data_IF_029272794113
#
_entry.id   IF_029272794113
#
_cell.length_a   1.000
_cell.length_b   1.000
_cell.length_c   1.000
_cell.angle_alpha   90.00
_cell.angle_beta   90.00
_cell.angle_gamma   90.00
#
_symmetry.space_group_name_H-M   'P 1'
#
loop_
_entity.id
_entity.type
_entity.pdbx_description
1 polymer ?
#
# COMPACT_ATOMS: atom_id res chain seq x y z
N UNK A 1 -5.59 -12.44 3.61
CA UNK A 1 -5.22 -11.35 2.20
C UNK A 1 -6.02 -10.63 2.98
N UNK A 2 -5.66 -9.06 3.10
CA UNK A 2 -6.37 -7.92 4.04
C UNK A 2 -6.20 -6.46 2.69
N UNK A 3 -6.99 -5.60 3.03
CA UNK A 3 -6.82 -3.86 2.58
C UNK A 3 -6.65 -3.40 3.26
N UNK A 4 -5.60 -2.46 2.60
CA UNK A 4 -5.17 -1.60 3.43
C UNK A 4 -5.64 -0.54 2.30
N UNK A 5 -6.40 1.16 3.13
CA UNK A 5 -6.37 2.73 2.91
C UNK A 5 -4.80 3.17 3.29
N UNK A 6 -4.15 3.32 1.91
CA UNK A 6 -2.86 4.13 2.72
C UNK A 6 -3.34 5.71 1.95
N UNK A 7 -3.04 6.74 3.26
CA UNK A 7 -3.64 8.30 2.82
C UNK A 7 -1.81 8.91 2.31
N UNK A 8 -2.09 9.33 1.63
CA UNK A 8 -0.71 9.85 1.13
C UNK A 8 -1.05 11.32 0.58
N UNK A 9 -0.12 12.49 1.04
CA UNK A 9 -0.54 13.62 0.36
C UNK A 9 0.86 14.35 0.76
N UNK A 10 0.87 15.59 0.07
CA UNK A 10 2.16 16.68 0.22
C UNK A 10 2.13 16.94 1.98
N UNK A 11 3.52 16.45 2.74
CA UNK A 11 4.05 16.83 4.39
C UNK A 11 3.75 18.27 4.69
N UNK A 12 4.01 18.98 3.62
CA UNK A 12 3.61 20.66 3.76
C UNK A 12 2.49 21.48 4.07
N UNK A 13 1.41 20.01 3.53
CA UNK A 13 0.07 21.02 3.86
C UNK A 13 -0.44 20.49 2.16
N UNK A 14 -1.77 20.28 1.47
CA UNK A 14 -2.23 20.14 0.47
C UNK A 14 -3.23 19.03 0.52
N UNK A 15 -3.56 18.70 -0.54
CA UNK A 15 -4.42 17.35 -1.24
C UNK A 15 -4.11 16.29 -0.57
N UNK A 16 -5.23 15.53 -0.32
CA UNK A 16 -4.67 14.06 0.38
C UNK A 16 -5.50 13.05 -0.63
N UNK A 17 -5.21 12.06 -0.88
CA UNK A 17 -5.36 10.54 -1.70
C UNK A 17 -5.22 9.48 -1.15
N UNK A 18 -6.47 8.50 -1.27
CA UNK A 18 -6.38 7.46 -0.54
C UNK A 18 -5.86 6.63 -1.64
N UNK A 19 -5.07 5.27 -1.63
CA UNK A 19 -4.55 4.14 -2.30
C UNK A 19 -5.42 3.17 -1.29
N UNK A 20 -6.00 2.11 -2.35
CA UNK A 20 -6.01 0.89 -1.72
C UNK A 20 -5.09 -0.34 -2.19
N UNK A 21 -4.71 -0.96 -1.28
CA UNK A 21 -3.64 -1.54 -1.58
C UNK A 21 -4.13 -2.76 -0.76
N UNK A 22 -3.95 -3.94 -1.76
CA UNK A 22 -4.00 -5.37 -0.55
C UNK A 22 -2.63 -6.02 -0.22
N UNK A 23 -2.48 -6.24 0.76
CA UNK A 23 -1.43 -6.82 1.41
C UNK A 23 -1.58 -7.76 3.05
N UNK A 24 -0.52 -8.40 3.13
CA UNK A 24 -0.63 -9.00 4.66
C UNK A 24 -0.50 -8.35 6.01
N UNK A 25 0.85 -7.09 5.68
CA UNK A 25 0.68 -6.37 7.08
C UNK A 25 1.16 -4.84 6.31
N UNK A 26 0.64 -3.93 7.14
CA UNK A 26 0.65 -2.69 7.10
C UNK A 26 2.13 -2.18 6.36
N UNK A 27 2.98 -2.92 6.82
CA UNK A 27 4.35 -2.72 6.23
C UNK A 27 4.58 -2.80 5.17
N UNK A 28 4.05 -3.76 4.49
CA UNK A 28 3.97 -4.35 2.92
C UNK A 28 2.82 -3.51 2.37
N UNK A 29 1.81 -3.07 3.01
CA UNK A 29 1.08 -2.10 2.22
C UNK A 29 1.48 -1.07 1.93
N UNK A 30 2.58 -0.09 2.75
CA UNK A 30 3.13 0.88 2.56
C UNK A 30 4.18 0.99 1.38
N UNK A 31 5.19 -0.06 1.40
CA UNK A 31 6.03 -0.22 0.35
C UNK A 31 5.29 -0.32 -1.11
N UNK A 32 4.36 -1.16 -1.24
CA UNK A 32 3.12 -0.59 -2.11
C UNK A 32 2.59 0.22 -2.49
N UNK A 33 2.41 1.34 -1.40
CA UNK A 33 1.80 2.67 -1.89
C UNK A 33 3.16 2.91 -2.48
N UNK A 34 4.08 3.17 -1.92
CA UNK A 34 5.14 3.78 -2.58
C UNK A 34 5.31 3.71 -4.21
N UNK A 35 4.74 2.38 -4.72
CA UNK A 35 4.89 2.74 -6.16
C UNK A 35 3.59 3.79 -6.78
N UNK A 36 2.91 3.63 -6.10
CA UNK A 36 1.85 4.50 -6.55
C UNK A 36 1.84 6.05 -5.87
N UNK A 37 2.19 6.35 -5.30
CA UNK A 37 2.67 7.50 -4.95
C UNK A 37 3.19 8.73 -6.19
N UNK A 38 3.07 10.30 -6.19
CA UNK A 38 3.77 11.09 -7.13
C UNK A 38 4.83 11.48 -6.48
N UNK A 39 6.07 12.09 -6.84
CA UNK A 39 6.89 12.49 -6.58
C UNK A 39 6.81 13.88 -5.45
N UNK A 40 7.22 13.88 -4.28
CA UNK A 40 6.54 15.16 -3.15
C UNK A 40 5.47 14.52 -2.45
N UNK A 41 4.90 13.49 -2.45
CA UNK A 41 3.64 12.83 -1.10
C UNK A 41 4.91 12.43 -0.64
N UNK A 42 4.05 11.95 0.36
CA UNK A 42 4.66 11.01 1.95
C UNK A 42 3.59 10.36 2.15
N UNK A 43 3.64 9.30 2.64
CA UNK A 43 2.57 8.19 3.70
C UNK A 43 1.82 9.23 4.96
N UNK A 44 0.59 9.29 5.30
CA UNK A 44 0.49 10.04 6.23
C UNK A 44 -0.27 9.28 7.13
N UNK A 45 -0.89 8.20 7.06
CA UNK A 45 -2.02 6.68 7.26
C UNK A 45 -1.86 5.89 6.82
N UNK A 46 -2.09 4.82 7.43
CA UNK A 46 -2.05 3.67 7.20
C UNK A 46 -3.20 2.80 7.68
N UNK A 47 -4.44 2.42 7.15
CA UNK A 47 -5.52 1.15 8.33
C UNK A 47 -5.77 0.32 7.25
N UNK A 48 -6.06 -0.46 7.98
CA UNK A 48 -6.65 -1.83 7.58
C UNK A 48 -7.98 -1.49 7.65
N UNK A 49 -8.83 -1.94 6.07
CA UNK A 49 -10.62 -1.54 6.24
C UNK A 49 -10.53 -2.94 5.84
N UNK A 50 -12.20 -3.01 6.01
CA UNK A 50 -13.10 -3.99 5.57
C UNK A 50 -13.80 -3.83 4.41
N UNK A 51 -13.46 -4.17 2.78
CA UNK A 51 -13.82 -3.56 1.84
C UNK A 51 -14.16 -4.59 1.08
N UNK A 52 -15.44 -4.79 1.13
CA UNK A 52 -16.43 -6.01 0.70
C UNK A 52 -16.90 -5.82 -0.80
N UNK A 53 -16.07 -4.71 -1.32
CA UNK A 53 -16.17 -5.11 -2.75
C UNK A 53 -14.71 -5.47 -3.31
N UNK A 54 -12.95 -5.83 -2.32
CA UNK A 54 -11.58 -5.64 -2.96
C UNK A 54 -11.47 -4.54 -3.81
N UNK A 55 -12.03 -3.58 -4.42
CA UNK A 55 -11.32 -2.33 -5.21
C UNK A 55 -10.25 -1.95 -5.25
N UNK A 56 -9.35 -2.56 -5.43
CA UNK A 56 -7.86 -2.19 -5.45
C UNK A 56 -7.48 -1.34 -6.08
N UNK A 57 -6.61 -0.22 -6.16
CA UNK A 57 -5.95 0.73 -6.85
C UNK A 57 -4.48 0.01 -7.86
N UNK A 58 -4.22 -1.35 -7.31
CA UNK A 58 -3.00 -1.38 -7.52
C UNK A 58 -2.85 -3.34 -7.00
N UNK A 59 -2.19 -3.81 -8.43
CA UNK A 59 -1.50 -5.33 -7.70
C UNK A 59 -0.74 -5.72 -6.53
N UNK A 60 -1.03 -6.66 -5.85
CA UNK A 60 -0.72 -7.39 -4.70
C UNK A 60 1.22 -6.79 -4.62
N UNK A 61 1.88 -6.18 -3.75
CA UNK A 61 3.22 -6.28 -3.88
C UNK A 61 4.13 -7.86 -3.99
N UNK A 62 4.82 -7.31 -4.92
CA UNK A 62 5.25 -8.65 -5.65
C UNK A 62 6.35 -9.16 -4.27
N UNK A 63 5.67 -10.39 -4.45
CA UNK A 63 6.77 -11.15 -3.31
C UNK A 63 7.79 -11.45 -4.27
N UNK A 64 9.08 -10.69 -3.10
CA UNK A 64 9.88 -11.62 -2.57
C UNK A 64 10.59 -12.70 -2.50
N UNK A 65 10.28 -13.63 -3.70
CA UNK A 65 10.48 -15.26 -3.41
C UNK A 65 11.86 -14.96 -4.05
N UNK A 66 12.44 -15.58 -2.07
CA UNK A 66 14.00 -16.37 -2.42
C UNK A 66 13.41 -17.71 -2.35
N UNK A 67 13.92 -17.89 -3.91
CA UNK A 67 13.33 -19.94 -3.91
C UNK A 67 14.01 -20.29 -2.65
N UNK A 68 13.69 -21.16 -2.00
CA UNK A 68 14.00 -21.52 -0.84
C UNK A 68 14.97 -22.65 -1.72
N UNK A 69 16.39 -22.53 -1.64
CA UNK A 69 17.57 -23.75 -1.92
C UNK A 69 17.84 -24.39 -0.93
N UNK A 70 16.70 -25.56 -0.97
CA UNK A 70 16.89 -26.82 -0.27
C UNK A 70 18.36 -27.20 -1.02
N UNK A 71 19.17 -27.39 -0.23
CA UNK A 71 20.74 -28.29 -0.97
C UNK A 71 21.34 -28.80 0.85
#
# INVERSE_FOLDING_TARGET
MRIYRVTVGNPDGGARRELKVPSKTDVQASDAAVGLMKPGEAILDVMEIDDPYQQVDGPPPGTQTHPDRIT
#
